data_IF_835356644874
#
_entry.id   IF_835356644874
#
_cell.length_a   1.000
_cell.length_b   1.000
_cell.length_c   1.000
_cell.angle_alpha   90.00
_cell.angle_beta   90.00
_cell.angle_gamma   90.00
#
_symmetry.space_group_name_H-M   'P 1'
#
loop_
_entity.id
_entity.type
_entity.pdbx_description
1 polymer ?
#
# COMPACT_ATOMS: atom_id res chain seq x y z
N UNK A 1 8.05 -7.24 22.68
CA UNK A 1 8.27 -5.67 21.64
C UNK A 1 8.30 -4.92 20.88
N UNK A 2 7.79 -4.69 19.95
CA UNK A 2 7.40 -4.29 19.13
C UNK A 2 8.76 -3.04 18.81
N UNK A 3 9.39 -3.40 17.82
CA UNK A 3 10.73 -2.73 17.52
C UNK A 3 11.04 -2.48 16.13
N UNK A 4 11.04 -0.87 15.78
CA UNK A 4 11.10 -0.33 14.60
C UNK A 4 12.55 0.44 14.21
N UNK A 5 12.07 -0.68 12.62
CA UNK A 5 13.39 -0.12 11.80
C UNK A 5 13.11 0.46 10.87
N UNK A 6 14.07 1.96 10.84
CA UNK A 6 13.75 2.74 9.38
C UNK A 6 14.46 2.30 8.64
N UNK A 7 14.09 1.95 7.32
CA UNK A 7 14.49 1.74 5.91
C UNK A 7 15.16 2.92 4.95
N UNK A 8 14.36 4.04 5.09
CA UNK A 8 15.52 5.39 4.46
C UNK A 8 15.09 6.29 5.19
N UNK A 9 15.61 7.63 4.66
CA UNK A 9 15.33 8.69 5.51
C UNK A 9 14.45 9.48 5.28
N UNK A 10 13.81 8.84 4.45
CA UNK A 10 12.17 9.69 3.28
C UNK A 10 11.13 9.43 3.51
N UNK A 11 11.03 7.64 3.85
CA UNK A 11 9.77 6.62 4.31
C UNK A 11 10.49 5.25 4.03
N UNK A 12 9.28 4.70 5.06
CA UNK A 12 9.26 3.32 4.91
C UNK A 12 10.24 3.03 6.06
N UNK A 13 9.22 1.93 7.19
CA UNK A 13 9.87 1.33 8.38
C UNK A 13 9.43 -0.20 8.08
N UNK A 14 10.17 -0.89 8.86
CA UNK A 14 10.60 -2.38 9.05
C UNK A 14 9.71 -1.95 10.80
N UNK A 15 8.51 -3.01 10.98
CA UNK A 15 8.24 -3.62 12.40
C UNK A 15 8.35 -4.41 12.43
N UNK A 16 9.16 -5.48 13.57
CA UNK A 16 9.52 -6.29 13.89
C UNK A 16 8.53 -6.72 15.43
N UNK A 17 8.24 -7.78 16.28
CA UNK A 17 8.11 -8.12 17.01
C UNK A 17 6.65 -8.28 17.74
N UNK A 18 5.77 -8.07 16.27
CA UNK A 18 4.04 -8.38 16.00
C UNK A 18 3.88 -9.71 15.53
N UNK A 19 2.67 -10.35 15.42
CA UNK A 19 1.76 -11.11 14.74
C UNK A 19 0.74 -10.87 14.41
N UNK A 20 0.37 -10.22 13.08
CA UNK A 20 -0.52 -9.62 12.45
C UNK A 20 -2.16 -10.60 12.39
N UNK A 21 -1.77 -11.89 12.49
CA UNK A 21 -3.07 -12.76 13.49
C UNK A 21 -3.72 -12.06 14.65
N UNK A 22 -3.12 -11.67 15.33
CA UNK A 22 -3.38 -11.14 16.78
C UNK A 22 -4.20 -9.83 16.59
N UNK A 23 -5.60 -9.37 15.74
CA UNK A 23 -6.51 -8.91 15.76
C UNK A 23 -6.77 -7.86 16.96
N UNK A 24 -6.70 -8.70 18.33
CA UNK A 24 -6.92 -8.14 19.58
C UNK A 24 -6.48 -7.11 20.29
N UNK A 25 -5.10 -7.18 20.02
CA UNK A 25 -4.01 -6.40 20.74
C UNK A 25 -3.76 -5.06 21.03
N UNK A 26 -4.63 -4.64 20.40
CA UNK A 26 -5.13 -2.65 19.85
C UNK A 26 -3.48 -1.97 19.43
N UNK A 27 -2.66 -2.65 18.81
CA UNK A 27 -1.47 -2.07 18.17
C UNK A 27 -2.15 -1.30 16.87
N UNK A 28 -2.80 -1.67 16.61
CA UNK A 28 -3.64 -1.19 14.96
C UNK A 28 -3.52 0.58 14.79
N UNK A 29 -3.64 1.05 16.13
CA UNK A 29 -3.29 2.59 16.53
C UNK A 29 -2.21 2.74 16.43
N UNK A 30 -0.80 2.45 17.07
CA UNK A 30 0.56 2.61 16.70
C UNK A 30 0.81 1.92 15.16
N UNK A 31 0.11 1.09 14.55
CA UNK A 31 0.61 0.69 13.55
C UNK A 31 0.11 1.76 12.18
N UNK A 32 -0.83 2.50 12.51
CA UNK A 32 -1.86 3.38 11.72
C UNK A 32 -1.09 4.38 11.96
N UNK A 33 -0.58 5.27 13.48
CA UNK A 33 0.19 6.10 13.33
C UNK A 33 1.56 6.07 12.69
N UNK A 34 2.41 4.73 12.94
CA UNK A 34 3.61 4.57 11.84
C UNK A 34 3.43 4.56 10.38
N UNK A 35 2.26 3.83 9.98
CA UNK A 35 1.68 3.92 8.42
C UNK A 35 1.89 5.35 8.26
N UNK A 36 1.23 6.35 9.01
CA UNK A 36 0.93 7.83 8.45
C UNK A 36 2.28 8.80 8.56
N UNK A 37 2.96 8.41 9.70
CA UNK A 37 4.59 8.96 9.95
C UNK A 37 5.48 8.23 8.64
N UNK A 38 5.80 7.02 8.81
CA UNK A 38 6.31 6.46 7.60
C UNK A 38 6.15 6.09 6.01
N UNK A 39 4.98 6.38 5.71
CA UNK A 39 4.09 6.40 4.32
C UNK A 39 3.88 4.89 4.29
N UNK A 40 4.75 3.73 4.52
CA UNK A 40 4.71 2.16 4.39
C UNK A 40 5.33 1.59 5.47
N UNK A 41 4.94 0.86 5.99
CA UNK A 41 5.36 0.00 7.13
C UNK A 41 5.58 -1.49 6.42
N UNK A 42 6.51 -2.48 6.77
CA UNK A 42 6.38 -3.30 6.38
C UNK A 42 6.97 -4.92 7.37
N UNK A 43 6.27 -5.68 7.20
CA UNK A 43 5.87 -6.93 7.97
C UNK A 43 6.30 -7.97 7.93
N UNK A 44 7.76 -8.43 7.98
CA UNK A 44 8.12 -9.92 7.53
C UNK A 44 7.73 -11.16 8.31
N UNK A 45 7.88 -12.06 7.79
CA UNK A 45 7.71 -13.20 8.50
C UNK A 45 6.20 -13.43 8.48
N UNK A 46 5.34 -12.86 8.07
CA UNK A 46 4.15 -13.38 8.51
C UNK A 46 3.07 -13.84 8.01
N UNK A 47 2.74 -15.39 7.68
CA UNK A 47 2.29 -16.08 7.58
C UNK A 47 0.94 -16.17 7.91
N UNK A 48 -0.18 -15.11 6.96
CA UNK A 48 -1.57 -14.83 6.89
C UNK A 48 -2.54 -15.52 6.38
N UNK A 49 -3.92 -15.89 6.22
CA UNK A 49 -4.57 -16.39 5.24
C UNK A 49 -5.43 -14.99 4.96
N UNK A 50 -6.30 -15.58 3.68
CA UNK A 50 -6.89 -14.64 3.37
C UNK A 50 -8.19 -13.70 4.20
N UNK A 51 -8.79 -14.60 5.22
CA UNK A 51 -9.59 -14.40 6.06
C UNK A 51 -9.13 -13.23 7.07
N UNK A 52 -7.93 -13.81 7.77
CA UNK A 52 -6.84 -13.05 8.37
C UNK A 52 -6.54 -11.61 7.90
N UNK A 53 -6.38 -11.58 6.49
CA UNK A 53 -6.20 -10.27 5.45
C UNK A 53 -6.76 -9.17 5.53
N UNK A 54 -8.40 -10.13 5.33
CA UNK A 54 -9.46 -9.38 5.74
C UNK A 54 -9.50 -8.66 6.83
N UNK A 55 -9.63 -9.30 7.85
CA UNK A 55 -9.92 -8.67 9.15
C UNK A 55 -8.83 -7.71 9.32
N UNK A 56 -7.43 -7.90 9.08
CA UNK A 56 -6.50 -6.81 9.40
C UNK A 56 -6.73 -5.62 8.31
N UNK A 57 -7.51 -5.52 7.53
CA UNK A 57 -7.98 -4.38 6.47
C UNK A 57 -8.97 -3.44 7.18
N UNK A 58 -10.05 -4.74 8.26
CA UNK A 58 -11.07 -3.93 8.50
C UNK A 58 -10.71 -2.44 9.59
N UNK A 59 -9.45 -3.18 10.31
CA UNK A 59 -8.72 -2.54 11.46
C UNK A 59 -8.95 -0.45 10.42
N UNK A 60 -8.47 -0.63 9.56
CA UNK A 60 -8.40 0.85 8.66
C UNK A 60 -9.33 1.45 8.11
N UNK A 61 -10.34 0.46 7.97
CA UNK A 61 -12.07 1.21 7.42
C UNK A 61 -12.85 0.08 6.36
N UNK A 62 -13.51 0.53 5.79
CA UNK A 62 -14.46 -0.19 5.05
C UNK A 62 -14.14 -0.91 3.70
N UNK A 63 -13.94 -1.74 3.63
CA UNK A 63 -13.24 -2.69 2.38
C UNK A 63 -13.63 -2.00 1.23
N UNK A 64 -13.01 -1.86 -0.18
CA UNK A 64 -13.16 -1.71 -1.18
C UNK A 64 -13.40 -2.97 -1.97
N UNK A 65 -14.07 -3.15 -3.25
CA UNK A 65 -13.88 -3.95 -4.35
C UNK A 65 -13.19 -2.87 -5.33
N UNK A 66 -12.33 -3.37 -6.39
CA UNK A 66 -11.94 -3.51 -7.51
C UNK A 66 -13.01 -3.01 -8.71
N UNK A 67 -13.26 -1.59 -8.99
CA UNK A 67 -14.59 -2.05 -10.15
C UNK A 67 -13.38 -2.68 -11.67
N UNK A 68 -13.02 -2.44 -11.65
CA UNK A 68 -12.29 -2.64 -13.45
C UNK A 68 -11.43 -4.05 -13.43
N UNK A 69 -10.86 -5.23 -12.28
CA UNK A 69 -9.95 -5.85 -12.07
C UNK A 69 -10.55 -7.04 -11.27
N UNK A 70 -10.84 -8.58 -11.82
CA UNK A 70 -11.73 -9.21 -11.62
C UNK A 70 -10.64 -9.97 -10.11
N UNK A 71 -11.24 -9.85 -9.24
CA UNK A 71 -11.24 -10.31 -7.79
C UNK A 71 -11.18 -11.48 -7.66
N UNK A 72 -10.48 -12.37 -6.75
CA UNK A 72 -10.29 -13.23 -6.36
C UNK A 72 -12.14 -14.21 -6.04
N UNK A 73 -12.58 -15.85 -6.24
CA UNK A 73 -14.09 -15.80 -6.63
C UNK A 73 -14.64 -15.47 -4.62
N UNK A 74 -13.19 -16.10 -3.90
CA UNK A 74 -14.50 -16.02 -2.26
C UNK A 74 -13.92 -14.88 -1.45
N UNK A 75 -13.22 -13.85 -2.33
CA UNK A 75 -12.74 -12.56 -1.69
C UNK A 75 -12.92 -11.42 -2.39
N UNK A 76 -14.14 -11.01 -2.82
CA UNK A 76 -13.94 -10.16 -3.61
C UNK A 76 -13.35 -8.44 -3.34
N UNK A 77 -12.60 -8.26 -2.24
CA UNK A 77 -11.80 -7.17 -1.77
C UNK A 77 -10.08 -7.76 -2.27
N UNK A 78 -9.85 -8.90 -2.46
CA UNK A 78 -8.35 -9.04 -2.55
C UNK A 78 -8.36 -9.61 -3.86
N UNK A 79 -7.58 -8.82 -4.86
CA UNK A 79 -6.94 -8.85 -5.77
C UNK A 79 -6.06 -10.06 -6.32
N UNK A 80 -5.47 -10.39 -7.11
CA UNK A 80 -4.37 -11.48 -6.83
C UNK A 80 -3.40 -10.87 -8.22
N UNK A 81 -2.37 -10.81 -7.83
CA UNK A 81 -1.47 -10.16 -8.93
C UNK A 81 -0.30 -11.26 -9.75
N UNK A 82 -0.40 -11.51 -10.57
CA UNK A 82 0.53 -12.66 -11.30
C UNK A 82 1.26 -11.94 -11.97
N UNK A 83 2.77 -12.34 -12.36
CA UNK A 83 3.40 -11.92 -13.03
C UNK A 83 4.08 -13.88 -13.46
N UNK A 84 3.65 -13.80 -15.09
CA UNK A 84 4.34 -14.82 -15.76
C UNK A 84 5.57 -14.69 -16.49
N UNK A 85 6.20 -15.56 -16.02
CA UNK A 85 7.46 -16.07 -16.97
C UNK A 85 7.72 -15.11 -17.72
N UNK A 86 6.79 -15.61 -18.87
CA UNK A 86 6.99 -14.64 -20.77
C UNK A 86 6.35 -14.01 -20.79
N UNK A 87 5.51 -12.94 -20.16
CA UNK A 87 4.73 -11.84 -19.55
C UNK A 87 6.01 -10.77 -20.27
N UNK A 88 5.56 -10.09 -20.90
CA UNK A 88 6.48 -8.64 -21.17
C UNK A 88 6.12 -7.60 -20.52
N UNK A 89 4.32 -7.22 -20.48
CA UNK A 89 4.36 -6.15 -19.21
C UNK A 89 4.11 -6.57 -18.06
N UNK A 90 4.39 -5.02 -17.00
CA UNK A 90 3.99 -6.01 -15.81
C UNK A 90 2.79 -5.33 -15.65
N UNK A 91 2.34 -5.24 -14.69
CA UNK A 91 0.84 -4.58 -14.20
C UNK A 91 1.05 -3.76 -12.88
N UNK A 92 1.00 -2.32 -13.16
CA UNK A 92 1.65 -1.34 -12.30
C UNK A 92 3.07 -0.82 -12.70
N UNK A 93 3.49 -0.65 -13.74
CA UNK A 93 4.85 -0.55 -14.50
C UNK A 93 4.62 1.14 -14.25
N UNK A 94 5.97 1.87 -13.89
CA UNK A 94 6.09 3.17 -13.90
C UNK A 94 5.51 3.91 -12.38
N UNK A 95 5.57 4.98 -12.39
CA UNK A 95 5.17 5.83 -10.87
C UNK A 95 3.36 5.93 -10.97
N UNK A 96 2.57 5.61 -10.03
CA UNK A 96 1.54 5.87 -10.04
C UNK A 96 1.06 5.73 -8.08
N UNK A 97 -0.45 6.06 -7.98
CA UNK A 97 -0.98 6.44 -6.93
C UNK A 97 -2.39 5.51 -7.25
N UNK A 98 -2.51 4.25 -6.51
CA UNK A 98 -3.49 3.51 -6.78
C UNK A 98 -5.24 4.20 -6.53
N UNK A 99 -5.84 3.54 -7.21
CA UNK A 99 -7.04 4.05 -7.08
C UNK A 99 -7.60 5.53 -7.25
N UNK A 100 -6.52 6.46 -7.65
CA UNK A 100 -6.42 8.32 -7.65
C UNK A 100 -8.10 8.43 -8.26
N UNK A 101 -8.16 7.41 -9.31
CA UNK A 101 -9.81 8.21 -10.16
C UNK A 101 -10.79 8.20 -9.33
N UNK A 102 -11.18 7.18 -8.04
CA UNK A 102 -12.02 7.68 -7.47
C UNK A 102 -11.90 9.26 -7.00
N UNK A 103 -13.69 9.36 -6.44
CA UNK A 103 -14.17 10.58 -5.59
C UNK A 103 -13.02 10.70 -4.34
N UNK A 104 -13.39 8.93 -3.65
CA UNK A 104 -12.94 8.71 -2.42
C UNK A 104 -11.62 8.02 -2.55
N UNK A 105 -10.34 7.98 -3.13
CA UNK A 105 -9.51 7.37 -2.73
C UNK A 105 -9.09 6.43 -2.16
N UNK A 106 -8.84 5.45 -2.22
CA UNK A 106 -8.38 4.08 -1.26
C UNK A 106 -7.40 4.68 -0.30
N UNK A 107 -7.87 4.65 1.34
CA UNK A 107 -7.04 5.28 2.06
C UNK A 107 -5.56 4.50 2.43
N UNK A 108 -5.55 2.96 2.50
CA UNK A 108 -4.25 2.06 2.85
C UNK A 108 -4.68 0.79 1.80
N UNK A 109 -3.50 0.33 1.22
CA UNK A 109 -3.78 -0.82 0.40
C UNK A 109 -2.37 -1.92 0.93
N UNK A 110 -2.85 -2.76 1.32
CA UNK A 110 -2.30 -4.46 2.00
C UNK A 110 -1.87 -4.71 1.15
N UNK A 111 -0.36 -5.17 0.73
CA UNK A 111 0.04 -6.45 0.01
C UNK A 111 0.63 -7.54 0.45
N UNK A 112 0.35 -8.52 0.10
CA UNK A 112 0.58 -9.39 0.32
C UNK A 112 1.14 -10.47 -0.40
N UNK A 113 2.70 -10.58 0.05
CA UNK A 113 3.66 -11.54 -1.39
C UNK A 113 3.48 -12.97 -0.64
N UNK A 114 3.25 -13.67 -1.93
CA UNK A 114 3.04 -15.19 -1.77
C UNK A 114 4.01 -16.27 -2.88
N UNK A 115 4.58 -15.60 -3.65
CA UNK A 115 6.02 -15.85 -4.64
C UNK A 115 6.70 -14.78 -5.14
N UNK A 116 7.93 -14.31 -4.51
CA UNK A 116 8.53 -13.81 -5.34
C UNK A 116 10.13 -14.08 -5.89
N UNK A 117 10.85 -13.78 -6.76
CA UNK A 117 11.82 -14.35 -7.17
C UNK A 117 12.92 -13.92 -6.56
N UNK A 118 13.57 -14.60 -6.70
CA UNK A 118 15.16 -14.90 -5.82
C UNK A 118 16.10 -13.37 -5.55
N UNK A 119 15.47 -12.40 -7.47
CA UNK A 119 16.58 -11.35 -7.86
C UNK A 119 15.41 -10.73 -8.78
N UNK A 120 15.47 -9.20 -8.28
CA UNK A 120 14.07 -8.79 -9.02
C UNK A 120 13.02 -8.75 -8.84
N UNK A 121 11.95 -7.64 -9.62
CA UNK A 121 10.26 -7.92 -9.02
C UNK A 121 10.80 -6.84 -7.74
N UNK A 122 11.10 -5.95 -7.44
CA UNK A 122 11.50 -5.06 -6.45
C UNK A 122 10.06 -4.46 -6.46
N UNK A 123 9.42 -3.32 -5.63
CA UNK A 123 8.48 -2.74 -5.64
C UNK A 123 8.65 -1.48 -4.82
N UNK A 124 8.68 -0.24 -5.83
CA UNK A 124 9.51 1.26 -5.34
C UNK A 124 8.18 1.85 -4.86
N UNK A 125 8.69 2.85 -3.76
CA UNK A 125 7.31 3.80 -2.60
C UNK A 125 8.64 5.28 -2.95
N UNK A 126 7.81 6.49 -3.00
CA UNK A 126 8.31 7.67 -2.95
C UNK A 126 6.77 8.21 -2.12
N UNK A 127 7.78 9.50 -1.16
CA UNK A 127 6.78 10.56 -0.51
C UNK A 127 6.59 11.51 -1.31
N UNK A 128 5.29 11.24 -1.70
CA UNK A 128 4.62 12.31 -2.11
C UNK A 128 4.28 13.43 -1.43
N UNK A 129 3.81 13.33 -0.42
CA UNK A 129 4.43 14.70 0.93
C UNK A 129 5.46 15.82 0.69
N UNK A 130 6.50 14.87 0.98
CA UNK A 130 8.01 15.83 0.89
C UNK A 130 8.15 16.04 -0.40
N UNK A 131 7.60 15.44 -2.19
CA UNK A 131 8.06 15.73 -2.87
C UNK A 131 6.67 17.24 -3.30
N UNK A 132 5.85 17.20 -2.68
CA UNK A 132 5.05 18.15 -2.49
C UNK A 132 5.64 19.22 -2.05
N UNK A 133 6.43 18.99 -0.40
CA UNK A 133 6.94 19.55 0.96
C UNK A 133 8.02 20.68 -0.19
N UNK A 134 8.86 19.76 -0.96
CA UNK A 134 10.41 20.40 -1.64
C UNK A 134 9.72 21.43 -3.02
N UNK A 135 8.64 21.12 -3.68
CA UNK A 135 7.98 21.83 -5.05
C UNK A 135 8.43 23.62 -4.75
N UNK A 136 8.58 24.60 -5.46
CA UNK A 136 8.76 25.74 -5.74
C UNK A 136 7.68 26.01 -5.47
N UNK A 137 7.19 27.38 -4.63
CA UNK A 137 6.03 28.21 -4.55
C UNK A 137 4.93 28.46 -5.17
N UNK A 138 5.78 28.45 -7.20
CA UNK A 138 4.71 29.24 -8.54
C UNK A 138 4.64 27.70 -8.58
N UNK A 139 5.09 26.52 -8.28
CA UNK A 139 4.61 24.92 -9.06
C UNK A 139 3.14 24.62 -8.11
N UNK A 140 3.67 25.02 -6.68
CA UNK A 140 2.52 24.61 -6.00
C UNK A 140 1.24 25.74 -5.90
N UNK A 141 1.46 26.75 -6.93
CA UNK A 141 0.56 27.57 -6.51
C UNK A 141 -0.40 27.18 -7.72
N UNK A 142 0.24 26.37 -9.21
CA UNK A 142 -0.28 26.19 -10.22
C UNK A 142 -1.09 24.70 -10.03
N UNK A 143 -0.61 23.90 -9.01
CA UNK A 143 -1.04 22.60 -8.60
C UNK A 143 -2.49 22.87 -7.70
N UNK A 144 -2.38 23.85 -6.75
CA UNK A 144 -3.86 24.26 -6.50
C UNK A 144 -4.94 24.31 -6.82
N UNK A 145 -4.90 25.11 -8.13
CA UNK A 145 -6.29 25.20 -8.86
C UNK A 145 -6.32 23.96 -9.78
N UNK A 146 -5.70 23.52 -10.11
CA UNK A 146 -5.60 22.33 -11.62
C UNK A 146 -6.47 21.23 -10.48
N UNK A 147 -7.56 20.50 -11.41
CA UNK A 147 -8.22 19.52 -10.96
C UNK A 147 -7.90 18.53 -12.05
N UNK A 148 -7.67 17.36 -11.94
CA UNK A 148 -7.02 16.04 -12.68
C UNK A 148 -8.59 15.75 -13.21
N UNK A 149 -8.34 15.64 -14.39
CA UNK A 149 -9.31 14.49 -15.11
C UNK A 149 -8.81 12.86 -14.87
N UNK A 150 -9.09 11.90 -14.90
CA UNK A 150 -8.17 10.66 -15.15
C UNK A 150 -9.57 10.29 -16.05
N UNK A 151 -9.19 10.11 -17.35
CA UNK A 151 -10.43 9.48 -18.48
C UNK A 151 -9.38 8.04 -18.66
N UNK A 152 -9.99 7.13 -18.09
CA UNK A 152 -9.92 5.56 -18.83
C UNK A 152 -10.37 4.75 -19.37
#
# INVERSE_FOLDING_TARGET
>A
MMEINLLSGALGAEIKGINLKDTSSGNWKKINSLMLEHKVVFFRDQDISSDEQIELAKHFGPLEKHVYVKARENYPEILRIIKAPDEKHQWGEGWHTDVSYNPKPTKVIILRSHKIPPVGGDTMFSNMELAYETLENDIKKKLMVKRRCIVL
#
